data_IF_146831714477
#
_entry.id   IF_146831714477
#
_cell.length_a   1.000
_cell.length_b   1.000
_cell.length_c   1.000
_cell.angle_alpha   90.00
_cell.angle_beta   90.00
_cell.angle_gamma   90.00
#
_symmetry.space_group_name_H-M   'P 1'
#
loop_
_entity.id
_entity.type
_entity.pdbx_description
1 polymer ?
#
# COMPACT_ATOMS: atom_id res chain seq x y z
N UNK A 1 5.95 -9.47 2.33
CA UNK A 1 6.92 -9.30 3.54
C UNK A 1 8.50 -9.64 2.67
N UNK A 2 9.33 -8.81 3.46
CA UNK A 2 10.71 -8.91 2.56
C UNK A 2 11.86 -9.43 3.56
N UNK A 3 12.56 -10.74 3.06
CA UNK A 3 13.59 -10.83 4.15
C UNK A 3 14.78 -9.67 4.09
N UNK A 4 15.38 -9.26 5.61
CA UNK A 4 16.22 -8.26 6.06
C UNK A 4 17.44 -8.16 5.36
N UNK A 5 18.13 -9.32 5.17
CA UNK A 5 18.74 -9.54 4.12
C UNK A 5 19.15 -10.03 2.80
N UNK A 6 18.32 -9.92 2.23
CA UNK A 6 17.67 -10.32 0.90
C UNK A 6 18.45 -9.03 0.06
N UNK A 7 19.17 -8.31 0.58
CA UNK A 7 19.04 -6.97 -0.85
C UNK A 7 18.44 -6.37 -1.30
N UNK A 8 17.40 -6.13 -0.89
CA UNK A 8 16.48 -5.41 -1.66
C UNK A 8 16.43 -4.30 -1.57
N UNK A 9 16.03 -3.32 -2.37
CA UNK A 9 16.24 -1.57 -2.69
C UNK A 9 14.68 -1.76 -3.32
N UNK A 10 14.13 -0.50 -1.72
CA UNK A 10 13.15 -0.04 -2.05
C UNK A 10 13.43 1.58 -2.64
N UNK A 11 12.21 1.65 -3.51
CA UNK A 11 11.77 2.93 -4.25
C UNK A 11 10.28 3.29 -3.89
N UNK A 12 10.77 4.45 -3.38
CA UNK A 12 8.88 5.07 -3.61
C UNK A 12 8.05 6.22 -3.88
N UNK A 13 7.06 6.62 -4.31
CA UNK A 13 6.73 7.62 -4.97
C UNK A 13 5.93 6.83 -6.59
N UNK A 14 5.97 8.04 -7.81
CA UNK A 14 5.27 7.44 -9.15
C UNK A 14 5.89 6.44 -9.51
N UNK A 15 5.43 5.20 -10.05
CA UNK A 15 6.12 3.86 -10.20
C UNK A 15 6.88 2.78 -9.58
N UNK A 16 6.15 3.21 -7.95
CA UNK A 16 6.74 2.53 -7.20
C UNK A 16 6.75 0.88 -7.47
N UNK A 17 5.40 0.57 -7.79
CA UNK A 17 4.89 -0.78 -7.51
C UNK A 17 5.56 -1.64 -9.27
N UNK A 18 6.46 -0.80 -10.09
CA UNK A 18 6.98 -1.63 -11.14
C UNK A 18 7.90 -2.22 -10.80
N UNK A 19 8.60 -0.64 -9.81
CA UNK A 19 10.26 -1.08 -9.74
C UNK A 19 10.20 -1.88 -8.47
N UNK A 20 9.30 -2.16 -7.88
CA UNK A 20 9.71 -3.14 -6.47
C UNK A 20 9.08 -4.53 -7.16
N UNK A 21 8.38 -5.15 -8.42
CA UNK A 21 8.18 -5.84 -9.19
C UNK A 21 9.35 -6.20 -9.83
N UNK A 22 10.10 -5.59 -10.55
CA UNK A 22 11.43 -5.44 -10.87
C UNK A 22 12.30 -6.18 -9.96
N UNK A 23 12.40 -5.60 -8.96
CA UNK A 23 13.24 -5.59 -7.85
C UNK A 23 13.30 -7.20 -7.11
N UNK A 24 11.86 -7.98 -7.01
CA UNK A 24 11.69 -9.01 -6.58
C UNK A 24 12.18 -10.50 -7.38
N UNK A 25 11.40 -10.04 -8.81
CA UNK A 25 12.00 -10.52 -9.90
C UNK A 25 13.52 -10.76 -10.19
N UNK A 26 14.53 -9.90 -10.25
CA UNK A 26 15.83 -9.55 -10.15
C UNK A 26 16.38 -10.24 -9.11
N UNK A 27 15.81 -10.60 -7.96
CA UNK A 27 16.28 -11.32 -6.48
C UNK A 27 15.82 -12.74 -6.69
N UNK A 28 14.94 -13.13 -7.29
CA UNK A 28 14.27 -14.43 -7.35
C UNK A 28 13.42 -14.52 -6.08
N UNK A 29 12.82 -13.61 -5.61
CA UNK A 29 12.07 -13.49 -4.53
C UNK A 29 10.93 -13.76 -4.84
N UNK A 30 9.79 -14.94 -4.38
CA UNK A 30 8.13 -15.11 -4.49
C UNK A 30 7.45 -13.64 -3.94
N UNK A 31 6.87 -13.37 -5.18
CA UNK A 31 5.92 -11.95 -4.95
C UNK A 31 4.25 -12.45 -5.39
N UNK A 32 3.07 -11.81 -4.94
CA UNK A 32 2.02 -11.75 -5.80
C UNK A 32 1.66 -10.25 -5.42
N UNK A 33 0.42 -9.99 -6.94
CA UNK A 33 0.10 -8.84 -6.78
C UNK A 33 -1.41 -9.25 -5.90
N UNK A 34 -1.87 -8.72 -5.14
CA UNK A 34 -3.36 -8.74 -4.35
C UNK A 34 -3.92 -7.60 -4.96
N UNK A 35 -4.82 -7.44 -5.11
CA UNK A 35 -6.30 -6.37 -5.24
C UNK A 35 -7.31 -6.51 -3.92
N UNK A 36 -7.05 -6.33 -3.03
CA UNK A 36 -7.85 -6.06 -1.86
C UNK A 36 -8.27 -4.54 -1.35
N UNK A 37 -9.79 -4.58 -1.84
CA UNK A 37 -10.31 -2.96 -1.11
C UNK A 37 -10.23 -2.39 -0.18
N UNK A 38 -10.19 -3.57 0.88
CA UNK A 38 -9.94 -3.13 2.48
C UNK A 38 -8.78 -2.60 2.58
N UNK A 39 -7.93 -2.63 2.05
CA UNK A 39 -6.21 -2.25 2.26
C UNK A 39 -6.00 -1.46 0.80
N UNK A 40 -6.66 -0.89 -0.10
CA UNK A 40 -6.03 -0.28 -1.08
C UNK A 40 -6.15 1.14 -1.16
N UNK A 41 -6.56 1.81 -0.30
CA UNK A 41 -6.76 3.32 0.81
C UNK A 41 -5.48 3.19 1.28
N UNK A 42 -4.75 4.59 1.37
CA UNK A 42 -3.02 4.84 1.48
C UNK A 42 -3.47 5.94 2.47
N UNK A 43 -2.95 5.80 3.52
CA UNK A 43 -2.75 7.44 4.31
C UNK A 43 -1.53 8.36 4.37
N UNK A 44 -1.68 9.24 3.65
CA UNK A 44 -0.95 10.38 2.55
C UNK A 44 -0.82 11.72 3.94
N UNK A 45 -1.93 11.77 4.25
CA UNK A 45 -2.74 13.21 5.40
C UNK A 45 -3.60 13.16 6.58
N UNK A 46 -3.87 14.01 7.27
CA UNK A 46 -4.22 14.01 8.58
C UNK A 46 -5.77 13.60 7.52
N UNK A 47 -6.28 14.74 6.68
CA UNK A 47 -7.64 14.41 6.17
C UNK A 47 -8.11 13.32 5.33
N UNK A 48 -7.15 12.71 5.45
CA UNK A 48 -7.25 10.95 5.16
C UNK A 48 -8.15 10.34 6.07
N UNK A 49 -8.03 10.25 7.50
CA UNK A 49 -8.84 10.15 8.73
C UNK A 49 -10.01 10.58 9.02
N UNK A 50 -10.01 11.49 8.19
CA UNK A 50 -11.46 11.93 8.20
C UNK A 50 -12.90 11.14 8.13
N UNK A 51 -13.72 11.42 9.56
CA UNK A 51 -14.83 9.85 9.15
C UNK A 51 -14.44 8.73 9.16
N UNK A 52 -13.54 8.68 9.70
CA UNK A 52 -12.77 7.51 10.61
C UNK A 52 -13.56 7.24 11.94
N UNK A 53 -14.23 6.75 12.24
CA UNK A 53 -14.60 6.89 14.14
C UNK A 53 -13.49 5.48 14.68
N UNK A 54 -13.00 6.60 15.10
CA UNK A 54 -11.91 5.65 16.43
C UNK A 54 -12.43 4.92 17.63
N UNK A 55 -14.10 4.93 18.03
CA UNK A 55 -14.52 4.89 19.69
C UNK A 55 -14.42 3.37 19.71
N UNK A 56 -14.88 2.76 18.59
CA UNK A 56 -15.15 1.36 18.94
C UNK A 56 -14.29 0.18 17.62
N UNK A 57 -12.96 0.83 17.51
CA UNK A 57 -11.85 -0.05 16.39
C UNK A 57 -12.49 -0.49 14.92
N UNK A 58 -13.56 0.17 14.92
CA UNK A 58 -14.20 -0.52 13.69
C UNK A 58 -13.96 0.70 12.20
N UNK A 59 -13.19 0.37 11.50
CA UNK A 59 -13.29 0.79 9.86
C UNK A 59 -14.91 0.90 9.20
N UNK A 60 -15.43 2.03 9.55
CA UNK A 60 -16.98 1.87 8.50
C UNK A 60 -16.22 2.75 7.44
N UNK A 61 -15.81 1.98 6.09
CA UNK A 61 -16.08 2.35 5.48
C UNK A 61 -16.83 3.14 4.86
N UNK A 62 -17.17 4.21 4.94
CA UNK A 62 -17.85 5.41 3.89
C UNK A 62 -17.47 5.85 3.03
N UNK A 63 -17.42 5.40 1.86
CA UNK A 63 -17.09 5.85 0.24
C UNK A 63 -16.71 6.91 0.17
N UNK A 64 -15.40 7.72 0.32
CA UNK A 64 -15.27 8.84 0.17
C UNK A 64 -14.49 8.72 -1.68
N UNK A 65 -14.83 9.38 -2.62
CA UNK A 65 -14.48 9.18 -3.79
C UNK A 65 -12.83 8.98 -3.76
N UNK A 66 -12.16 7.96 -4.26
CA UNK A 66 -10.92 8.01 -4.74
C UNK A 66 -10.23 9.20 -5.56
N UNK A 67 -10.00 9.81 -5.31
CA UNK A 67 -9.15 11.26 -6.00
C UNK A 67 -8.06 9.99 -6.89
N UNK A 68 -8.74 10.37 -7.90
CA UNK A 68 -8.16 10.09 -9.24
C UNK A 68 -6.67 11.84 -9.12
N UNK A 69 -5.40 11.32 -9.35
CA UNK A 69 -4.05 11.94 -9.16
C UNK A 69 -4.22 13.43 -10.18
#
# INVERSE_FOLDING_TARGET
>A
MVPTNAGFRFAYGPGSYAAHVAMAERLGLPWRSLRDPDLAWDVDGPDDLQGIDLADGTFRSTTAPQRDD
#
